data_IF_553306570032
#
_entry.id   IF_553306570032
#
_cell.length_a   1.000
_cell.length_b   1.000
_cell.length_c   1.000
_cell.angle_alpha   90.00
_cell.angle_beta   90.00
_cell.angle_gamma   90.00
#
_symmetry.space_group_name_H-M   'P 1'
#
loop_
_entity.id
_entity.type
_entity.pdbx_description
1 polymer ?
#
# COMPACT_ATOMS: atom_id res chain seq x y z
N UNK A 1 -27.62 52.26 -23.85
CA UNK A 1 -27.90 51.45 -23.26
C UNK A 1 -28.58 50.02 -24.56
N UNK A 2 -28.03 49.65 -25.50
CA UNK A 2 -28.94 49.33 -26.34
C UNK A 2 -28.04 47.79 -26.83
N UNK A 3 -26.58 48.20 -26.59
CA UNK A 3 -25.51 46.73 -26.97
C UNK A 3 -25.28 46.07 -25.90
N UNK A 4 -26.20 45.80 -24.35
CA UNK A 4 -26.07 44.68 -23.92
C UNK A 4 -27.47 44.37 -23.98
N UNK A 5 -28.06 44.30 -24.69
CA UNK A 5 -29.23 43.28 -25.12
C UNK A 5 -28.90 42.68 -25.96
N UNK A 6 -27.99 43.03 -27.14
CA UNK A 6 -27.30 41.76 -28.16
C UNK A 6 -26.30 40.88 -27.78
N UNK A 7 -25.29 41.05 -26.61
CA UNK A 7 -24.76 40.13 -25.77
C UNK A 7 -25.18 39.16 -25.31
N UNK A 8 -26.56 39.64 -24.38
CA UNK A 8 -27.00 38.61 -23.77
C UNK A 8 -28.21 37.67 -24.56
N UNK A 9 -28.23 37.97 -25.71
CA UNK A 9 -29.02 37.50 -26.70
C UNK A 9 -28.28 36.36 -27.53
N UNK A 10 -26.69 36.39 -27.61
CA UNK A 10 -25.66 35.87 -28.22
C UNK A 10 -25.46 34.80 -27.31
N UNK A 11 -25.26 34.75 -25.91
CA UNK A 11 -25.25 34.07 -24.76
C UNK A 11 -26.35 32.73 -24.74
N UNK A 12 -27.45 33.37 -24.79
CA UNK A 12 -28.79 32.26 -24.59
C UNK A 12 -28.61 31.59 -25.85
N UNK A 13 -28.36 32.03 -26.89
CA UNK A 13 -28.01 31.21 -28.20
C UNK A 13 -27.11 29.64 -28.03
N UNK A 14 -25.98 29.95 -27.18
CA UNK A 14 -24.49 29.18 -27.09
C UNK A 14 -25.19 28.05 -26.19
N UNK A 15 -26.10 27.55 -25.06
CA UNK A 15 -26.52 26.73 -24.86
C UNK A 15 -25.90 26.65 -22.93
N UNK A 16 -25.02 27.66 -22.94
CA UNK A 16 -23.98 28.54 -21.69
C UNK A 16 -25.27 28.53 -20.35
N UNK A 17 -26.33 28.95 -20.52
CA UNK A 17 -27.07 28.97 -19.39
C UNK A 17 -28.08 28.13 -18.47
N UNK A 18 -27.95 27.38 -17.76
CA UNK A 18 -28.77 27.05 -17.07
C UNK A 18 -29.69 27.11 -16.60
N UNK A 19 -31.42 26.70 -17.17
CA UNK A 19 -32.25 26.91 -16.50
C UNK A 19 -32.46 27.33 -15.42
N UNK A 20 -33.49 28.46 -14.36
CA UNK A 20 -33.97 28.57 -13.76
C UNK A 20 -34.75 27.24 -12.79
N UNK A 21 -35.14 27.14 -11.64
CA UNK A 21 -35.54 26.43 -10.66
C UNK A 21 -36.58 26.70 -10.98
N UNK A 22 -38.13 25.82 -11.71
CA UNK A 22 -39.64 26.34 -11.79
C UNK A 22 -40.19 25.08 -10.64
N UNK A 23 -40.20 25.79 -9.21
CA UNK A 23 -41.66 25.32 -8.41
C UNK A 23 -43.16 24.85 -9.20
N UNK A 24 -43.10 23.55 -9.34
CA UNK A 24 -44.44 22.91 -9.15
C UNK A 24 -44.47 22.18 -8.57
N UNK A 25 -45.77 22.12 -7.32
CA UNK A 25 -45.96 20.74 -7.03
C UNK A 25 -47.35 20.17 -7.81
N UNK A 26 -46.61 19.29 -7.82
CA UNK A 26 -48.07 18.00 -8.44
C UNK A 26 -47.92 16.40 -7.98
N UNK A 27 -48.47 16.28 -7.01
CA UNK A 27 -49.36 14.60 -7.10
C UNK A 27 -48.57 12.94 -6.97
N UNK A 28 -49.37 12.49 -5.93
CA UNK A 28 -48.94 11.32 -5.46
C UNK A 28 -49.10 10.16 -6.46
N UNK A 29 -48.38 9.87 -6.13
CA UNK A 29 -48.56 7.80 -6.72
C UNK A 29 -47.18 7.58 -7.04
N UNK A 30 -46.43 6.63 -5.82
CA UNK A 30 -44.97 5.48 -5.81
C UNK A 30 -45.83 4.50 -5.16
N UNK A 31 -45.91 3.64 -6.27
CA UNK A 31 -45.99 2.38 -5.63
C UNK A 31 -44.53 1.57 -4.76
N UNK A 32 -45.88 0.86 -3.95
CA UNK A 32 -45.00 0.13 -2.82
C UNK A 32 -43.31 -0.62 -3.43
N UNK A 33 -42.09 -0.08 -3.25
CA UNK A 33 -41.32 -0.25 -3.00
C UNK A 33 -40.43 -0.78 -1.51
N UNK A 34 -40.59 -1.74 -1.08
CA UNK A 34 -40.32 -2.17 0.14
C UNK A 34 -38.92 -1.78 0.52
N UNK A 35 -38.78 -0.53 0.97
CA UNK A 35 -37.44 -0.59 1.86
C UNK A 35 -37.59 -1.49 3.02
N UNK A 36 -36.24 -2.27 2.07
CA UNK A 36 -36.38 -3.42 3.86
C UNK A 36 -35.00 -2.73 4.43
N UNK A 37 -35.15 -2.06 5.71
CA UNK A 37 -34.92 -1.88 6.56
C UNK A 37 -34.06 -2.43 6.47
N UNK A 38 -32.69 -2.41 6.48
CA UNK A 38 -31.34 -3.28 7.38
C UNK A 38 -30.88 -2.63 8.19
N UNK A 39 -31.90 -3.42 9.21
CA UNK A 39 -31.12 -3.05 10.25
C UNK A 39 -29.77 -3.22 10.66
N UNK A 40 -29.06 -2.22 10.70
CA UNK A 40 -27.40 -2.41 10.65
C UNK A 40 -27.49 -2.56 12.60
N UNK A 41 -26.46 -4.04 12.43
CA UNK A 41 -26.01 -3.85 14.02
C UNK A 41 -25.29 -3.11 14.99
N UNK A 42 -25.54 -2.24 15.69
CA UNK A 42 -25.49 -1.52 16.51
C UNK A 42 -23.41 -1.78 16.35
N UNK A 43 -22.85 -1.12 14.98
CA UNK A 43 -21.61 -1.08 15.40
C UNK A 43 -20.94 -0.34 16.01
N UNK A 44 -21.43 0.64 16.10
CA UNK A 44 -20.75 1.84 17.99
C UNK A 44 -20.59 0.78 19.10
N UNK A 45 -21.71 0.12 19.43
CA UNK A 45 -21.12 -0.42 20.51
C UNK A 45 -20.28 -1.85 20.61
N UNK A 46 -20.66 -2.64 19.36
CA UNK A 46 -19.73 -3.69 18.94
C UNK A 46 -18.08 -3.35 18.81
N UNK A 47 -17.83 -2.18 18.30
CA UNK A 47 -16.62 -0.93 18.42
C UNK A 47 -15.92 -0.77 19.67
N UNK A 48 -17.23 0.11 21.04
CA UNK A 48 -16.95 0.34 21.93
C UNK A 48 -16.30 -0.84 23.15
N UNK A 49 -17.02 -2.13 22.61
CA UNK A 49 -16.55 -2.82 23.38
C UNK A 49 -14.99 -3.44 23.13
N UNK A 50 -14.67 -3.43 21.56
CA UNK A 50 -13.52 -3.98 21.35
C UNK A 50 -12.52 -2.83 22.56
N UNK A 51 -12.56 -1.58 21.50
CA UNK A 51 -11.91 -0.34 22.15
C UNK A 51 -11.53 -0.45 23.52
N UNK A 52 -12.94 -0.99 24.67
CA UNK A 52 -12.86 -0.79 25.92
C UNK A 52 -12.04 -1.88 26.78
N UNK A 53 -12.37 -3.24 25.62
CA UNK A 53 -11.66 -4.72 25.94
C UNK A 53 -10.38 -4.94 26.02
N UNK A 54 -10.19 -6.01 24.72
CA UNK A 54 -8.70 -6.12 24.14
C UNK A 54 -8.28 -5.20 23.62
N UNK A 55 -8.34 -4.38 23.04
CA UNK A 55 -7.50 -3.46 22.60
C UNK A 55 -7.43 -1.69 23.31
N UNK A 56 -8.19 -1.73 24.24
CA UNK A 56 -8.16 -0.58 24.98
C UNK A 56 -6.62 -0.15 25.09
N UNK A 57 -5.55 -0.78 26.04
CA UNK A 57 -3.80 -0.26 25.65
C UNK A 57 -3.80 0.39 23.88
N UNK A 58 -3.70 -0.34 23.25
CA UNK A 58 -3.60 -0.12 21.72
C UNK A 58 -4.37 1.46 21.22
N UNK A 59 -5.36 1.18 21.77
CA UNK A 59 -6.61 2.04 20.93
C UNK A 59 -5.99 3.93 21.79
N UNK A 60 -5.93 3.95 23.03
CA UNK A 60 -5.38 4.55 24.17
C UNK A 60 -4.26 5.11 23.48
N UNK A 61 -2.80 4.34 23.28
CA UNK A 61 -2.33 4.89 22.30
C UNK A 61 -1.87 5.21 21.05
N UNK A 62 -2.67 5.12 20.39
CA UNK A 62 -3.02 5.23 19.15
C UNK A 62 -3.54 7.05 19.28
N UNK A 63 -4.53 7.13 19.99
CA UNK A 63 -5.19 8.29 20.43
C UNK A 63 -4.64 9.09 21.19
N UNK A 64 -3.59 8.95 21.99
CA UNK A 64 -2.61 9.96 22.43
C UNK A 64 -1.61 10.72 21.75
N UNK A 65 -1.10 9.60 21.15
CA UNK A 65 -0.04 9.37 19.89
C UNK A 65 -0.70 10.69 18.81
N UNK A 66 -2.03 10.56 18.27
CA UNK A 66 -2.96 11.51 17.30
C UNK A 66 -3.16 12.72 18.23
N UNK A 67 -3.59 12.58 19.27
CA UNK A 67 -3.49 14.04 20.00
C UNK A 67 -2.76 14.65 20.09
N UNK A 68 -1.24 14.42 20.63
CA UNK A 68 0.12 14.75 20.40
C UNK A 68 0.12 15.36 19.21
N UNK A 69 0.50 14.86 18.12
CA UNK A 69 0.73 15.22 16.81
C UNK A 69 -0.50 16.53 16.43
N UNK A 70 -1.46 16.06 16.75
CA UNK A 70 -2.77 17.51 16.05
C UNK A 70 -2.63 18.50 17.21
N UNK A 71 -1.94 18.31 18.33
CA UNK A 71 -1.87 19.29 18.95
C UNK A 71 -0.61 20.23 18.77
N UNK A 72 0.68 19.45 18.80
CA UNK A 72 1.49 20.04 18.01
C UNK A 72 1.43 20.63 16.35
N UNK A 73 1.23 20.07 15.39
CA UNK A 73 0.34 20.82 14.26
C UNK A 73 -0.31 22.29 14.51
N UNK A 74 -1.82 21.94 15.69
CA UNK A 74 -2.54 23.31 16.03
C UNK A 74 -1.42 24.08 16.75
N UNK A 75 -0.58 23.97 17.50
CA UNK A 75 0.58 25.10 18.21
C UNK A 75 1.01 25.67 16.80
N UNK A 76 1.86 24.67 16.21
CA UNK A 76 3.20 25.38 15.19
C UNK A 76 1.97 26.18 14.59
N UNK A 77 0.77 25.37 13.69
CA UNK A 77 -0.07 26.83 13.36
C UNK A 77 -0.42 27.96 13.90
N UNK A 78 -0.56 27.92 15.01
CA UNK A 78 -0.76 29.14 16.27
C UNK A 78 0.04 30.22 16.30
N UNK A 79 1.30 29.46 16.23
CA UNK A 79 2.73 30.05 16.17
C UNK A 79 2.98 30.82 15.02
N UNK A 80 2.86 30.04 14.00
CA UNK A 80 2.55 30.74 12.81
C UNK A 80 1.82 32.21 12.40
N UNK A 81 0.55 31.59 12.97
CA UNK A 81 -0.58 32.98 12.94
C UNK A 81 -0.18 34.12 13.58
N UNK A 82 0.55 33.66 15.00
CA UNK A 82 0.70 35.04 16.07
C UNK A 82 2.13 35.86 15.10
N UNK A 83 2.52 35.14 14.20
CA UNK A 83 4.32 35.24 13.85
C UNK A 83 3.55 36.21 12.50
N UNK A 84 2.80 35.86 11.68
CA UNK A 84 2.02 36.13 10.72
C UNK A 84 1.15 37.59 11.43
N UNK A 85 0.61 37.29 12.35
CA UNK A 85 -0.35 38.89 13.11
C UNK A 85 0.66 39.60 13.41
N UNK A 86 2.04 39.36 13.77
CA UNK A 86 3.13 40.71 14.34
C UNK A 86 3.79 41.13 13.40
N UNK A 87 3.62 40.71 11.96
CA UNK A 87 4.23 41.23 10.68
C UNK A 87 2.91 42.15 10.40
N UNK A 88 1.87 41.72 10.12
CA UNK A 88 0.51 42.47 9.56
C UNK A 88 0.57 43.62 10.60
N UNK A 89 0.46 43.43 11.90
CA UNK A 89 0.54 45.00 12.87
C UNK A 89 1.80 45.62 12.08
N UNK A 90 2.98 45.23 12.19
CA UNK A 90 4.13 46.00 11.89
C UNK A 90 3.82 46.99 10.61
N UNK A 91 3.49 46.48 9.51
CA UNK A 91 3.05 46.93 8.35
C UNK A 91 1.12 48.10 8.97
N UNK A 92 0.52 47.50 9.13
CA UNK A 92 -0.41 48.23 9.78
C UNK A 92 -0.17 49.47 10.14
N UNK A 93 0.97 49.49 11.43
CA UNK A 93 1.61 50.64 11.64
C UNK A 93 2.43 51.79 10.43
N UNK A 94 2.88 51.21 9.69
CA UNK A 94 4.01 51.63 8.78
C UNK A 94 2.81 51.89 7.79
N UNK A 95 1.63 51.88 7.81
CA UNK A 95 0.39 52.73 6.53
C UNK A 95 -0.32 53.45 7.10
N UNK A 96 -0.01 53.27 8.68
CA UNK A 96 -1.07 54.37 9.51
C UNK A 96 -2.63 54.00 9.22
N UNK A 97 -2.77 52.37 9.42
CA UNK A 97 -4.04 51.48 9.39
C UNK A 97 -4.72 51.39 10.53
N UNK A 98 -5.49 51.57 10.95
CA UNK A 98 -5.82 52.09 12.45
C UNK A 98 -7.08 50.68 12.68
N UNK A 99 -7.63 50.00 12.10
CA UNK A 99 -9.03 49.19 11.53
C UNK A 99 -8.34 47.59 11.81
N UNK A 100 -7.68 47.27 11.95
CA UNK A 100 -7.16 45.77 11.58
C UNK A 100 -7.17 44.89 9.97
N UNK A 101 -7.74 46.26 9.33
CA UNK A 101 -8.52 45.14 8.18
C UNK A 101 -7.32 45.14 7.23
N UNK A 102 -7.20 43.85 7.15
CA UNK A 102 -6.05 43.18 5.76
C UNK A 102 -6.72 43.90 4.19
N UNK A 103 -7.64 44.01 4.04
CA UNK A 103 -7.73 44.71 2.60
C UNK A 103 -7.13 45.73 2.22
N UNK A 104 -7.73 46.88 3.30
CA UNK A 104 -6.90 48.50 3.43
C UNK A 104 -5.27 48.05 3.50
N UNK A 105 -5.28 47.37 4.23
CA UNK A 105 -3.35 47.17 4.02
C UNK A 105 -2.71 46.68 2.89
N UNK A 106 -3.75 44.88 1.64
CA UNK A 106 -3.26 45.23 0.70
C UNK A 106 -3.46 46.44 -0.51
N UNK A 107 -4.74 47.04 0.12
CA UNK A 107 -4.68 48.26 -1.05
C UNK A 107 -3.52 49.34 -0.48
N UNK A 108 -3.09 49.77 0.18
CA UNK A 108 -2.15 50.47 0.82
C UNK A 108 -0.51 50.14 0.38
N UNK A 109 -0.65 48.60 0.42
CA UNK A 109 0.99 48.33 -0.17
C UNK A 109 1.09 48.34 -2.08
N UNK A 110 -0.52 48.06 -2.31
CA UNK A 110 -0.44 48.33 -4.13
C UNK A 110 -0.19 49.48 -3.99
N UNK A 111 -0.31 50.28 -3.78
CA UNK A 111 0.01 52.25 -3.73
C UNK A 111 1.13 52.45 -3.35
N UNK A 112 1.77 51.46 -2.99
CA UNK A 112 3.70 51.89 -2.22
C UNK A 112 4.50 51.59 -3.32
N UNK A 113 4.50 52.54 -4.23
CA UNK A 113 5.75 52.42 -5.60
C UNK A 113 6.89 52.85 -5.40
N UNK A 114 6.97 52.85 -3.81
CA UNK A 114 8.16 53.58 -3.33
C UNK A 114 9.62 52.62 -3.50
N UNK A 115 9.56 50.90 -3.37
CA UNK A 115 10.49 50.08 -3.39
C UNK A 115 10.72 49.52 -4.79
N UNK A 116 9.30 49.50 -5.62
CA UNK A 116 9.64 49.34 -6.95
C UNK A 116 9.97 50.57 -7.98
N UNK A 117 10.01 51.85 -7.87
CA UNK A 117 10.59 52.77 -8.62
C UNK A 117 12.26 52.47 -8.54
N UNK A 118 12.94 52.88 -7.17
CA UNK A 118 14.27 52.00 -7.40
C UNK A 118 14.85 51.05 -8.31
N UNK A 119 13.58 50.09 -8.17
CA UNK A 119 13.92 48.62 -8.64
C UNK A 119 13.72 49.01 -10.02
N UNK A 120 13.18 49.28 -10.45
CA UNK A 120 12.93 49.64 -12.18
C UNK A 120 13.94 51.04 -12.66
N UNK A 121 13.74 51.83 -12.09
CA UNK A 121 15.38 52.76 -12.47
C UNK A 121 16.45 51.68 -12.51
N UNK A 122 16.87 50.86 -11.44
CA UNK A 122 18.20 50.08 -11.84
C UNK A 122 18.47 49.15 -12.96
N UNK A 123 16.64 48.93 -13.20
CA UNK A 123 16.55 47.63 -14.39
C UNK A 123 16.00 48.61 -15.48
N UNK A 124 16.19 50.08 -15.31
CA UNK A 124 16.21 50.49 -16.71
C UNK A 124 14.77 50.57 -17.50
N UNK A 125 13.37 49.95 -16.52
CA UNK A 125 12.84 50.10 -16.73
C UNK A 125 10.82 50.79 -16.02
N UNK A 126 10.25 51.42 -16.79
CA UNK A 126 9.23 51.53 -16.53
C UNK A 126 8.33 51.04 -14.95
N UNK A 127 7.87 51.70 -13.88
CA UNK A 127 7.36 50.86 -12.64
C UNK A 127 6.34 50.51 -13.03
N UNK A 128 5.33 50.91 -13.81
CA UNK A 128 3.94 49.75 -14.51
C UNK A 128 4.40 48.54 -15.02
N UNK A 129 5.27 48.65 -15.93
CA UNK A 129 6.38 47.49 -16.57
C UNK A 129 6.74 46.33 -15.32
N UNK A 130 7.36 47.17 -14.35
CA UNK A 130 8.23 45.71 -13.34
C UNK A 130 6.63 45.54 -12.53
N UNK A 131 5.75 46.34 -12.49
CA UNK A 131 4.40 45.93 -11.66
C UNK A 131 3.72 44.35 -12.47
N UNK A 132 3.56 44.86 -13.68
CA UNK A 132 3.20 43.55 -14.61
C UNK A 132 3.40 42.49 -14.97
N UNK A 133 5.36 42.79 -15.02
CA UNK A 133 5.97 41.53 -14.67
C UNK A 133 5.93 41.06 -13.60
N UNK A 134 6.59 41.11 -12.27
CA UNK A 134 5.60 40.55 -10.79
C UNK A 134 4.77 40.23 -10.74
N UNK A 135 3.66 40.52 -11.38
CA UNK A 135 2.19 40.20 -11.46
C UNK A 135 2.73 38.53 -12.38
N UNK A 136 2.97 38.78 -13.39
CA UNK A 136 2.99 37.80 -14.12
C UNK A 136 4.10 36.62 -13.85
N UNK A 137 4.64 36.32 -13.18
CA UNK A 137 5.62 35.73 -12.12
C UNK A 137 5.24 35.30 -11.34
N UNK A 138 4.13 35.83 -10.62
CA UNK A 138 3.42 35.34 -9.45
C UNK A 138 2.53 34.77 -9.61
N UNK A 139 1.67 35.08 -10.63
CA UNK A 139 1.05 34.02 -11.60
C UNK A 139 1.37 32.97 -12.22
N UNK A 140 2.75 32.67 -12.84
CA UNK A 140 3.46 31.79 -13.74
C UNK A 140 3.58 30.65 -12.54
N UNK A 141 4.35 30.81 -11.58
CA UNK A 141 4.57 30.47 -9.90
C UNK A 141 3.66 29.44 -9.78
N UNK A 142 2.30 30.43 -9.19
CA UNK A 142 1.74 29.65 -8.68
C UNK A 142 0.73 28.55 -9.73
N UNK A 143 0.57 29.14 -11.17
CA UNK A 143 0.12 27.94 -11.71
C UNK A 143 1.06 27.00 -12.16
N UNK A 144 2.46 26.96 -12.48
CA UNK A 144 3.10 25.67 -12.02
C UNK A 144 3.52 25.07 -10.79
N UNK A 145 3.13 25.51 -10.02
CA UNK A 145 2.99 25.42 -8.07
C UNK A 145 1.63 24.07 -8.28
N UNK A 146 0.47 24.85 -9.20
CA UNK A 146 -1.01 23.80 -8.81
C UNK A 146 -0.83 23.08 -10.16
N UNK A 147 -0.13 23.07 -11.12
CA UNK A 147 0.28 21.88 -12.28
C UNK A 147 0.83 20.80 -12.13
N UNK A 148 2.30 21.26 -11.20
CA UNK A 148 2.91 20.41 -9.92
C UNK A 148 2.41 19.47 -8.99
N UNK A 149 1.48 20.64 -8.27
CA UNK A 149 0.61 19.72 -7.19
C UNK A 149 -0.10 18.50 -7.56
N UNK A 150 -1.04 18.77 -9.12
CA UNK A 150 -1.89 18.37 -9.70
C UNK A 150 -0.96 16.58 -10.47
N UNK A 151 -0.19 17.11 -11.11
CA UNK A 151 0.90 15.94 -11.39
C UNK A 151 1.16 15.04 -10.29
N UNK A 152 1.62 15.86 -8.95
CA UNK A 152 2.05 14.53 -8.02
C UNK A 152 0.69 14.07 -7.22
N UNK A 153 -0.75 14.66 -7.34
CA UNK A 153 -2.20 13.54 -6.94
C UNK A 153 -2.16 12.90 -7.44
N UNK A 154 -2.23 12.93 -9.16
CA UNK A 154 -2.54 11.63 -10.02
C UNK A 154 -1.28 10.66 -9.96
N UNK A 155 0.12 10.83 -9.35
CA UNK A 155 0.94 10.08 -9.66
C UNK A 155 0.75 9.17 -8.23
N UNK A 156 0.19 10.18 -7.13
CA UNK A 156 -0.43 9.81 -5.99
C UNK A 156 -1.07 8.55 -6.12
N UNK A 157 -2.34 8.88 -6.88
CA UNK A 157 -3.55 8.29 -6.66
C UNK A 157 -3.71 6.59 -7.95
N UNK A 158 -2.34 6.99 -8.85
CA UNK A 158 -2.28 5.78 -10.03
C UNK A 158 -1.61 4.75 -8.54
N UNK A 159 -0.49 5.31 -8.02
CA UNK A 159 0.47 4.64 -7.28
C UNK A 159 -0.31 3.91 -6.32
N UNK A 160 -1.66 4.52 -5.59
CA UNK A 160 -2.77 3.72 -4.69
C UNK A 160 -3.34 2.79 -5.54
N UNK A 161 -3.70 2.68 -6.41
CA UNK A 161 -4.18 1.89 -7.46
C UNK A 161 -3.90 0.83 -7.55
N UNK A 162 -2.51 1.08 -8.12
CA UNK A 162 -1.66 -0.29 -8.30
C UNK A 162 -1.10 -1.15 -7.15
N UNK A 163 -1.08 -0.45 -5.46
CA UNK A 163 -0.99 -0.90 -5.01
C UNK A 163 -2.37 -1.38 -3.93
N UNK A 164 -3.49 -1.42 -4.50
CA UNK A 164 -4.61 -1.87 -3.87
C UNK A 164 -4.77 -3.06 -4.79
N UNK A 165 -4.45 -3.16 -5.87
CA UNK A 165 -4.51 -3.98 -7.28
C UNK A 165 -3.80 -5.23 -6.57
N UNK A 166 -2.29 -5.02 -6.31
CA UNK A 166 -1.10 -5.64 -5.94
C UNK A 166 -1.49 -6.20 -4.59
N UNK A 167 -2.02 -5.27 -3.98
CA UNK A 167 -2.29 -6.14 -2.27
C UNK A 167 -3.63 -7.43 -2.44
N UNK A 168 -4.73 -7.66 -3.08
CA UNK A 168 -5.17 -8.33 -3.48
C UNK A 168 -4.67 -9.42 -4.35
N UNK A 169 -3.65 -9.05 -5.09
CA UNK A 169 -2.82 -10.44 -5.59
C UNK A 169 -1.98 -11.11 -4.84
N UNK A 170 -1.26 -10.51 -3.65
CA UNK A 170 -0.23 -10.47 -2.77
C UNK A 170 -0.73 -11.71 -1.61
N UNK A 171 -2.07 -11.03 -1.04
CA UNK A 171 -2.33 -11.84 -0.67
C UNK A 171 -3.35 -13.32 -0.69
N UNK A 172 -3.95 -13.61 -2.28
CA UNK A 172 -3.63 -14.37 -2.47
C UNK A 172 -2.52 -15.38 -3.07
N UNK A 173 -1.15 -15.13 -2.72
CA UNK A 173 -0.64 -16.10 -2.84
C UNK A 173 0.30 -16.62 -1.66
N UNK A 174 0.00 -14.99 -0.76
CA UNK A 174 0.90 -15.15 0.46
C UNK A 174 0.00 -14.98 1.59
N UNK A 175 -1.33 -15.86 2.11
CA UNK A 175 -1.85 -15.52 3.05
C UNK A 175 -1.35 -14.27 4.07
N UNK A 176 -0.54 -14.72 4.73
CA UNK A 176 0.19 -14.22 5.90
C UNK A 176 0.85 -12.45 5.61
N UNK A 177 0.33 -12.08 4.52
CA UNK A 177 0.23 -10.74 3.79
C UNK A 177 -0.37 -10.04 4.85
N UNK A 178 0.42 -8.80 5.60
CA UNK A 178 -0.85 -7.40 6.09
C UNK A 178 -0.14 -6.21 6.18
N UNK A 179 -0.93 -5.58 5.28
CA UNK A 179 -0.25 -4.19 5.18
C UNK A 179 0.44 -3.44 6.31
N UNK A 180 -0.57 -3.44 7.29
CA UNK A 180 -0.95 -2.71 8.28
C UNK A 180 0.74 -3.04 9.19
N UNK A 181 0.90 -4.17 9.41
CA UNK A 181 1.67 -4.98 10.00
C UNK A 181 3.11 -4.63 9.33
N UNK A 182 3.25 -4.79 7.69
CA UNK A 182 4.48 -4.38 6.85
C UNK A 182 5.16 -3.27 7.37
N UNK A 183 3.59 -2.25 6.70
CA UNK A 183 3.96 -0.67 7.11
C UNK A 183 4.70 0.05 8.12
N UNK A 184 4.83 -0.81 9.01
CA UNK A 184 5.47 -0.80 10.66
C UNK A 184 6.67 -1.08 10.42
N UNK A 185 7.71 -1.92 9.25
CA UNK A 185 8.74 -2.00 9.16
C UNK A 185 9.43 -0.49 8.34
N UNK A 186 10.35 -0.08 8.72
CA UNK A 186 10.96 1.33 7.94
C UNK A 186 11.35 1.09 6.48
N UNK A 187 11.89 -0.28 6.67
CA UNK A 187 12.79 -0.84 5.21
C UNK A 187 11.64 -1.29 4.06
N UNK A 188 10.70 -1.79 4.86
CA UNK A 188 9.49 -2.38 3.47
C UNK A 188 8.66 -0.74 3.12
N UNK A 189 8.85 0.64 3.71
CA UNK A 189 8.15 1.75 3.32
C UNK A 189 9.19 2.20 2.47
N UNK A 190 10.82 2.26 3.10
CA UNK A 190 11.74 2.51 2.64
C UNK A 190 11.42 2.12 0.33
N UNK A 191 11.93 0.79 0.61
CA UNK A 191 11.46 -0.05 -0.93
C UNK A 191 9.90 -0.04 -1.47
N UNK A 192 9.03 0.64 -0.88
CA UNK A 192 7.79 1.21 -1.48
C UNK A 192 8.34 2.76 -2.02
N UNK A 193 9.02 3.46 -1.50
CA UNK A 193 9.37 4.83 -1.38
C UNK A 193 10.00 5.00 -2.72
N UNK A 194 11.14 3.55 -3.08
CA UNK A 194 11.76 3.36 -3.99
C UNK A 194 11.24 2.76 -5.23
N UNK A 195 9.99 3.04 -5.06
CA UNK A 195 8.94 2.07 -6.37
C UNK A 195 9.27 0.98 -6.35
N UNK A 196 9.69 -0.04 -5.79
CA UNK A 196 9.60 -1.85 -5.65
C UNK A 196 8.22 -2.51 -5.77
N UNK A 197 7.05 -1.74 -5.36
CA UNK A 197 6.15 -2.05 -5.48
C UNK A 197 5.38 -3.15 -3.98
N UNK A 198 5.05 -3.33 -3.53
CA UNK A 198 4.27 -4.16 -2.61
C UNK A 198 4.24 -5.48 -2.97
N UNK A 199 4.88 -6.53 -3.93
CA UNK A 199 5.27 -7.17 -3.79
C UNK A 199 6.73 -7.25 -3.64
N UNK A 200 7.35 -6.57 -4.04
CA UNK A 200 9.05 -6.19 -4.37
C UNK A 200 9.39 -6.31 -2.88
N UNK A 201 8.49 -4.98 -2.29
CA UNK A 201 9.11 -4.75 -0.66
C UNK A 201 8.72 -5.93 0.31
N UNK A 202 7.31 -6.52 -0.12
CA UNK A 202 6.91 -7.83 0.79
C UNK A 202 8.16 -8.88 0.77
N UNK A 203 8.31 -9.69 -0.36
CA UNK A 203 9.22 -10.62 -0.72
C UNK A 203 10.70 -10.35 -0.22
N UNK A 204 11.41 -9.14 -0.69
CA UNK A 204 12.37 -8.39 0.80
C UNK A 204 12.34 -8.72 1.99
N UNK A 205 11.26 -8.13 2.61
CA UNK A 205 11.57 -8.00 3.83
C UNK A 205 11.13 -9.43 4.70
N UNK A 206 10.25 -10.19 4.18
CA UNK A 206 10.04 -11.40 4.43
C UNK A 206 10.82 -12.45 3.80
N UNK A 207 11.94 -12.25 3.16
CA UNK A 207 12.92 -13.61 2.19
C UNK A 207 13.03 -14.25 3.08
N UNK A 208 13.51 -14.21 4.20
CA UNK A 208 14.18 -15.61 5.13
C UNK A 208 12.87 -16.35 5.35
N UNK A 209 11.79 -15.77 5.74
CA UNK A 209 10.84 -16.47 6.37
C UNK A 209 10.15 -17.29 5.38
N UNK A 210 10.29 -16.58 4.09
CA UNK A 210 9.16 -17.41 3.04
C UNK A 210 10.36 -18.59 2.72
N UNK A 211 11.47 -18.09 2.69
CA UNK A 211 12.60 -19.37 2.32
C UNK A 211 12.39 -20.69 3.57
N UNK A 212 12.38 -20.11 4.31
CA UNK A 212 12.16 -21.29 5.12
C UNK A 212 10.81 -22.16 5.70
N UNK A 213 9.84 -21.36 5.33
CA UNK A 213 8.29 -21.83 5.61
C UNK A 213 8.03 -22.80 3.39
N UNK A 214 8.99 -22.48 2.85
CA UNK A 214 8.95 -23.57 1.91
C UNK A 214 9.88 -24.50 1.67
N UNK A 215 10.81 -24.72 2.60
CA UNK A 215 12.00 -25.99 2.98
C UNK A 215 10.95 -26.47 3.97
N UNK A 216 10.44 -26.01 4.89
CA UNK A 216 9.92 -26.74 5.67
C UNK A 216 8.68 -27.58 4.89
N UNK A 217 7.77 -26.73 4.09
CA UNK A 217 6.95 -27.39 3.09
C UNK A 217 6.96 -28.68 2.62
N UNK A 218 8.60 -28.13 1.95
CA UNK A 218 8.82 -29.13 0.60
C UNK A 218 9.33 -30.25 1.80
N UNK A 219 10.42 -30.06 2.50
CA UNK A 219 10.58 -31.64 3.53
C UNK A 219 9.28 -32.40 3.96
N UNK A 220 8.10 -31.64 4.53
CA UNK A 220 6.85 -32.59 4.47
C UNK A 220 6.34 -33.61 3.57
N UNK A 221 6.59 -32.65 2.56
CA UNK A 221 5.95 -33.59 0.82
C UNK A 221 6.65 -34.79 1.04
N UNK A 222 8.19 -33.90 1.23
CA UNK A 222 8.65 -35.08 1.06
C UNK A 222 8.62 -36.54 1.78
N UNK A 223 8.46 -36.07 2.76
CA UNK A 223 8.10 -37.40 3.94
C UNK A 223 6.93 -37.87 4.13
N UNK A 224 5.73 -37.07 3.34
CA UNK A 224 4.72 -37.69 2.92
C UNK A 224 4.62 -38.59 1.77
N UNK A 225 5.33 -38.29 0.85
CA UNK A 225 5.20 -39.09 -0.33
C UNK A 225 6.16 -40.16 0.27
N UNK A 226 7.24 -40.04 0.78
CA UNK A 226 8.16 -41.55 1.09
C UNK A 226 7.12 -42.45 2.11
N UNK A 227 6.32 -41.53 2.56
CA UNK A 227 5.21 -42.71 3.69
C UNK A 227 4.70 -43.24 3.11
N UNK A 228 3.92 -42.90 1.74
CA UNK A 228 2.95 -43.21 0.64
C UNK A 228 3.38 -44.22 0.02
N UNK A 229 5.30 -43.86 -0.54
CA UNK A 229 5.98 -45.03 -1.50
C UNK A 229 5.91 -46.38 0.00
N UNK A 230 6.33 -46.52 0.81
CA UNK A 230 6.57 -47.10 2.10
C UNK A 230 4.88 -48.08 2.04
N UNK A 231 3.90 -47.26 2.10
CA UNK A 231 2.56 -48.01 2.08
C UNK A 231 2.19 -48.84 1.06
N UNK A 232 2.60 -48.00 -0.34
CA UNK A 232 2.11 -49.15 -1.53
C UNK A 232 3.39 -50.13 -1.52
N UNK A 233 4.40 -49.74 -0.66
CA UNK A 233 5.41 -51.06 -1.14
C UNK A 233 4.66 -52.08 -0.03
N UNK A 234 3.91 -52.43 0.88
CA UNK A 234 3.86 -52.97 1.85
C UNK A 234 2.30 -53.17 1.86
N UNK A 235 1.69 -52.60 0.93
CA UNK A 235 -0.02 -53.14 0.14
C UNK A 235 0.24 -54.07 -0.97
N UNK A 236 1.93 -54.09 -1.51
CA UNK A 236 1.99 -55.56 -2.25
C UNK A 236 1.41 -56.68 -2.24
N UNK A 237 0.76 -57.41 -2.27
CA UNK A 237 0.92 -58.65 -1.71
C UNK A 237 1.86 -59.42 -1.77
N UNK A 238 2.64 -60.32 -1.07
CA UNK A 238 3.88 -61.17 -1.27
C UNK A 238 3.91 -61.84 -2.69
N UNK A 239 4.17 -61.49 -3.82
CA UNK A 239 4.39 -62.53 -4.33
C UNK A 239 5.57 -64.20 -4.12
N UNK A 240 5.10 -65.02 -3.06
CA UNK A 240 5.38 -66.15 -3.48
C UNK A 240 4.60 -66.69 -4.13
N UNK A 241 4.72 -66.62 -5.24
CA UNK A 241 4.54 -67.30 -6.94
C UNK A 241 5.78 -67.90 -8.04
N UNK A 242 6.81 -67.72 -7.57
CA UNK A 242 7.90 -68.99 -8.23
C UNK A 242 8.65 -68.05 -9.09
N UNK A 243 9.79 -67.96 -8.92
CA UNK A 243 10.85 -68.15 -9.62
C UNK A 243 11.78 -66.84 -8.90
N UNK A 244 12.98 -66.85 -8.65
CA UNK A 244 14.41 -66.80 -8.93
C UNK A 244 15.26 -67.80 -8.01
N UNK A 245 15.66 -68.85 -7.75
CA UNK A 245 17.01 -68.50 -6.94
C UNK A 245 17.99 -67.83 -8.04
N UNK A 246 18.21 -66.45 -7.33
CA UNK A 246 19.53 -66.00 -7.87
C UNK A 246 20.67 -66.39 -7.51
N UNK A 247 21.18 -67.52 -8.13
CA UNK A 247 22.49 -68.23 -7.94
C UNK A 247 23.61 -67.02 -7.93
N UNK A 248 23.44 -66.36 -6.58
CA UNK A 248 25.00 -65.74 -6.43
C UNK A 248 26.23 -67.34 -5.99
N UNK A 249 26.85 -67.08 -7.63
CA UNK A 249 28.21 -67.55 -7.56
C UNK A 249 28.97 -67.21 -6.39
N UNK A 250 28.80 -67.32 -5.59
CA UNK A 250 30.09 -67.06 -4.30
C UNK A 250 30.73 -68.05 -5.04
N UNK A 251 32.07 -67.63 -5.18
CA UNK A 251 33.61 -68.29 -5.16
C UNK A 251 33.60 -68.89 -3.70
N UNK A 252 33.64 -70.08 -3.25
CA UNK A 252 33.64 -70.79 -2.23
C UNK A 252 35.15 -70.94 -2.25
N UNK A 253 35.60 -69.58 -1.51
CA UNK A 253 36.89 -69.45 -0.77
C UNK A 253 36.90 -70.79 0.28
N UNK A 254 37.68 -71.73 -0.18
CA UNK A 254 37.75 -73.17 0.64
C UNK A 254 38.43 -72.90 1.78
N UNK A 255 39.45 -71.77 1.91
CA UNK A 255 40.06 -71.49 3.13
C UNK A 255 39.02 -70.61 4.42
N UNK A 256 37.45 -70.48 3.89
CA UNK A 256 36.55 -69.64 4.57
C UNK A 256 35.31 -70.77 5.08
N UNK A 257 35.64 -72.39 5.02
CA UNK A 257 34.44 -72.97 4.84
C UNK A 257 34.22 -73.47 6.33
N UNK A 258 33.16 -73.26 7.24
CA UNK A 258 32.76 -73.47 8.59
C UNK A 258 33.11 -75.01 8.71
N UNK A 259 33.11 -76.02 9.93
CA UNK A 259 33.17 -77.22 9.87
C UNK A 259 31.85 -77.85 9.67
N UNK A 260 31.02 -76.99 10.01
CA UNK A 260 29.63 -77.47 9.19
C UNK A 260 29.47 -78.12 8.17
N UNK A 261 29.63 -76.55 7.07
CA UNK A 261 29.48 -76.51 5.89
C UNK A 261 30.80 -77.86 5.21
N UNK A 262 31.80 -78.07 5.76
CA UNK A 262 32.51 -78.90 4.96
C UNK A 262 31.82 -80.65 5.58
N UNK A 263 31.31 -80.49 6.43
CA UNK A 263 30.65 -81.96 7.18
C UNK A 263 29.19 -82.30 5.83
N UNK A 264 28.53 -81.04 5.62
CA UNK A 264 27.99 -81.18 5.08
C UNK A 264 28.15 -81.69 3.17
N UNK A 265 29.78 -80.85 2.89
CA UNK A 265 30.17 -81.31 1.83
C UNK A 265 30.64 -82.50 1.78
N UNK A 266 31.17 -83.09 2.96
CA UNK A 266 31.30 -84.45 2.76
C UNK A 266 30.36 -85.43 2.74
N UNK A 267 29.25 -84.95 3.03
CA UNK A 267 28.15 -85.80 3.16
C UNK A 267 27.49 -86.24 1.23
N UNK A 268 27.84 -84.66 0.71
CA UNK A 268 27.32 -84.69 -0.86
C UNK A 268 28.46 -85.51 -1.54
N UNK A 269 29.20 -85.61 -1.38
CA UNK A 269 30.69 -86.44 -1.96
C UNK A 269 30.71 -87.99 -1.62
N UNK A 270 30.15 -88.08 -0.41
CA UNK A 270 29.99 -89.30 0.16
C UNK A 270 28.23 -90.33 -0.72
N UNK A 271 27.82 -89.64 -1.23
CA UNK A 271 26.49 -89.71 -2.52
C UNK A 271 27.05 -89.40 -3.76
N UNK A 272 28.64 -89.38 -4.13
CA UNK A 272 29.10 -89.88 -5.79
C UNK A 272 28.85 -87.74 -6.36
N UNK A 273 28.31 -86.70 -5.20
CA UNK A 273 28.21 -85.75 -6.32
C UNK A 273 29.84 -85.01 -6.21
N UNK A 274 30.44 -84.91 -7.21
CA UNK A 274 31.47 -84.14 -7.44
C UNK A 274 31.22 -82.47 -7.49
N UNK A 275 32.38 -81.90 -6.04
CA UNK A 275 32.22 -80.63 -6.17
C UNK A 275 33.28 -79.88 -6.43
N UNK A 276 33.69 -78.41 -7.06
CA UNK A 276 34.49 -77.94 -7.67
C UNK A 276 34.19 -76.61 -7.01
N UNK A 277 35.28 -76.12 -6.56
CA UNK A 277 35.61 -74.67 -6.06
C UNK A 277 36.03 -73.65 -6.77
#
# INVERSE_FOLDING_TARGET
>A
MKKISEQEKKLKELGLLSQDVNEEKEDKERTDAQSEKIESPDKEAEFEKLIKGEFKEQFEERMRNNLKRRFKESSDLKAKNEHNEKIVNMLMEKYAIKDGDTQSLIEAIEADDSYLKDEAEKMGVETDVLKKLRQLEFENDTLKKSIDREKAAKKMEKTISEWISDGEFLKENYPEFDLEADSENPEFINLLKGGAGLKGAYLATHHNEIIKSLVEKAAREAREEAIEAMRAKEMRPPENGMSSKSAALFKTDVSGLTPEQRAEIAKRVAKGEIISF
#
